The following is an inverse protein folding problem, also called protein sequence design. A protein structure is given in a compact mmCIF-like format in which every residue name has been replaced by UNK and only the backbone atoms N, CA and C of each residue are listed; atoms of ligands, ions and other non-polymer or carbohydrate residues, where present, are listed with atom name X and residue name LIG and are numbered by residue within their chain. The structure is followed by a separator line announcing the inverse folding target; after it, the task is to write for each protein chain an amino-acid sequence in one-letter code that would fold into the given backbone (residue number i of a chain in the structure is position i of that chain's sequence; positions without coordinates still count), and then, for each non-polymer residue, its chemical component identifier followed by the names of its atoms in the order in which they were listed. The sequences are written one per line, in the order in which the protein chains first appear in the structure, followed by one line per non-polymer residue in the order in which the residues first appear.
data_IF_263793412905
#
_entry.id   IF_263793412905
#
_cell.length_a   1.000
_cell.length_b   1.000
_cell.length_c   1.000
_cell.angle_alpha   90.00
_cell.angle_beta   90.00
_cell.angle_gamma   90.00
#
_symmetry.space_group_name_H-M   'P 1'
#
loop_
_entity.id
_entity.type
_entity.pdbx_description
1 polymer ?
#
# COMPACT_ATOMS: atom_id res chain seq x y z
N UNK A 1 12.78 -25.52 -35.84
CA UNK A 1 13.18 -24.18 -34.98
C UNK A 1 13.71 -22.90 -35.13
N UNK A 2 13.15 -21.77 -35.96
CA UNK A 2 13.46 -20.70 -35.73
C UNK A 2 14.00 -20.40 -34.35
N UNK A 3 15.20 -20.36 -33.99
CA UNK A 3 16.20 -19.73 -32.83
C UNK A 3 15.33 -18.30 -32.46
N UNK A 4 14.96 -17.77 -31.05
CA UNK A 4 14.46 -16.39 -30.86
C UNK A 4 15.13 -16.38 -29.68
N UNK A 5 16.02 -14.95 -29.55
CA UNK A 5 16.41 -14.43 -28.49
C UNK A 5 15.24 -13.36 -27.39
N UNK A 6 15.47 -13.92 -26.67
CA UNK A 6 14.87 -12.99 -25.53
C UNK A 6 15.25 -11.91 -24.84
N UNK A 7 15.58 -10.32 -24.99
CA UNK A 7 15.76 -9.49 -24.45
C UNK A 7 15.18 -8.35 -23.53
N UNK A 8 15.83 -8.20 -22.42
CA UNK A 8 14.78 -7.12 -21.37
C UNK A 8 15.65 -5.86 -21.76
N UNK A 9 14.09 -5.00 -21.54
CA UNK A 9 15.02 -3.22 -21.59
C UNK A 9 14.34 -2.55 -20.67
N UNK A 10 15.13 -2.79 -19.44
CA UNK A 10 14.16 -2.39 -18.36
C UNK A 10 14.19 -0.92 -18.28
N UNK A 11 14.80 0.27 -18.88
CA UNK A 11 14.75 1.50 -18.86
C UNK A 11 13.91 1.84 -20.14
N UNK A 12 13.41 0.83 -20.79
CA UNK A 12 12.58 1.74 -22.18
C UNK A 12 10.62 1.59 -21.63
N UNK A 13 10.67 2.92 -22.55
CA UNK A 13 9.72 3.67 -21.89
C UNK A 13 9.02 4.92 -22.40
N UNK A 14 7.96 4.85 -22.76
CA UNK A 14 7.64 6.83 -22.63
C UNK A 14 8.39 7.54 -21.71
N UNK A 15 8.42 8.62 -21.89
CA UNK A 15 9.07 9.71 -21.00
C UNK A 15 8.47 9.98 -19.62
N UNK A 16 8.99 9.19 -18.36
CA UNK A 16 8.32 9.86 -17.00
C UNK A 16 8.06 8.15 -16.80
N UNK A 17 7.37 7.08 -17.67
CA UNK A 17 6.93 5.52 -17.30
C UNK A 17 8.19 4.78 -17.86
N UNK A 18 8.85 4.34 -17.37
CA UNK A 18 10.08 3.18 -17.32
C UNK A 18 9.28 1.76 -16.70
N UNK A 19 8.37 1.53 -17.43
CA UNK A 19 8.13 0.30 -16.75
C UNK A 19 8.77 -0.87 -17.38
N UNK A 20 9.48 -0.87 -18.05
CA UNK A 20 10.65 -1.92 -19.34
C UNK A 20 9.72 -2.40 -20.08
N UNK A 21 10.55 -2.71 -21.16
CA UNK A 21 9.81 -3.72 -21.97
C UNK A 21 10.76 -5.41 -22.05
N UNK A 22 10.08 -6.23 -22.68
CA UNK A 22 10.66 -7.16 -23.19
C UNK A 22 10.48 -7.30 -25.06
N UNK A 23 11.67 -7.86 -25.24
CA UNK A 23 11.68 -7.78 -26.48
C UNK A 23 11.97 -9.45 -26.90
N UNK A 24 11.38 -9.81 -28.22
CA UNK A 24 11.77 -11.28 -29.31
C UNK A 24 12.59 -10.63 -30.51
N UNK A 25 13.60 -11.37 -30.64
CA UNK A 25 14.48 -10.85 -31.77
C UNK A 25 14.76 -12.53 -32.26
N UNK A 26 14.70 -12.48 -33.39
CA UNK A 26 15.37 -13.42 -34.16
C UNK A 26 16.79 -13.72 -34.37
N UNK A 27 16.63 -14.61 -34.36
CA UNK A 27 18.48 -15.31 -34.54
C UNK A 27 18.65 -15.91 -36.02
N UNK A 28 19.70 -14.98 -36.79
CA UNK A 28 19.90 -14.97 -38.00
C UNK A 28 20.69 -14.15 -38.81
N UNK A 29 19.66 -13.65 -39.74
CA UNK A 29 20.41 -12.44 -40.63
C UNK A 29 21.11 -10.82 -39.75
N UNK A 30 22.09 -10.89 -40.52
CA UNK A 30 22.44 -8.77 -39.59
C UNK A 30 21.12 -8.22 -40.41
N UNK A 31 20.91 -7.29 -39.13
CA UNK A 31 19.61 -6.68 -39.15
C UNK A 31 18.28 -7.43 -39.25
N UNK A 32 17.83 -8.36 -38.47
CA UNK A 32 16.95 -8.33 -37.62
C UNK A 32 16.31 -7.54 -37.20
N UNK A 33 14.85 -7.70 -36.77
CA UNK A 33 14.13 -6.16 -36.16
C UNK A 33 13.44 -7.10 -35.01
N UNK A 34 13.85 -6.38 -33.38
CA UNK A 34 13.29 -7.38 -32.59
C UNK A 34 11.57 -6.87 -32.23
N UNK A 35 11.01 -7.70 -32.18
CA UNK A 35 9.29 -7.15 -31.83
C UNK A 35 9.03 -6.89 -30.33
N UNK A 36 8.42 -6.11 -29.70
CA UNK A 36 8.09 -5.80 -28.22
C UNK A 36 7.03 -7.15 -27.98
N UNK A 37 7.26 -7.55 -26.85
CA UNK A 37 6.37 -8.59 -26.07
C UNK A 37 5.00 -7.78 -25.56
N UNK A 38 3.57 -8.24 -25.98
CA UNK A 38 2.93 -7.25 -25.10
C UNK A 38 2.54 -7.93 -23.81
N UNK A 39 3.07 -8.19 -22.52
CA UNK A 39 2.56 -8.59 -21.23
C UNK A 39 1.71 -8.15 -20.72
N UNK A 40 0.23 -8.61 -21.12
CA UNK A 40 -0.94 -8.19 -20.40
C UNK A 40 -0.71 -7.40 -18.89
N UNK A 41 -1.78 -6.62 -18.73
CA UNK A 41 -2.12 -5.82 -17.50
C UNK A 41 -2.29 -6.63 -16.56
N UNK A 42 -1.16 -7.01 -15.61
CA UNK A 42 -1.79 -7.89 -14.07
C UNK A 42 -2.43 -7.97 -13.61
N UNK A 43 -4.22 -9.24 -13.50
CA UNK A 43 -4.81 -8.97 -12.77
C UNK A 43 -4.75 -10.28 -11.50
N UNK A 44 -5.07 -9.95 -10.43
CA UNK A 44 -5.26 -10.51 -8.83
C UNK A 44 -5.87 -11.56 -9.24
N UNK A 45 -4.61 -13.04 -9.58
CA UNK A 45 -5.13 -14.44 -8.64
C UNK A 45 -6.02 -15.34 -8.77
N UNK A 46 -5.51 -16.25 -9.53
CA UNK A 46 -5.27 -17.76 -8.87
C UNK A 46 -4.95 -18.79 -9.52
N UNK A 47 -4.20 -19.69 -8.68
CA UNK A 47 -3.03 -21.04 -9.15
C UNK A 47 -3.51 -21.84 -10.04
N UNK A 48 -1.98 -22.31 -10.71
CA UNK A 48 -1.82 -23.39 -11.67
C UNK A 48 -0.31 -24.11 -10.89
N UNK A 49 -0.48 -25.29 -11.05
CA UNK A 49 0.71 -26.39 -10.97
C UNK A 49 1.71 -26.16 -11.98
N UNK A 50 3.08 -25.61 -11.84
CA UNK A 50 3.67 -25.30 -12.67
C UNK A 50 5.14 -25.96 -12.58
N UNK A 51 5.18 -26.49 -13.64
CA UNK A 51 6.74 -27.26 -14.18
C UNK A 51 8.02 -26.73 -14.19
N UNK A 52 9.11 -27.72 -13.80
CA UNK A 52 10.23 -27.51 -13.79
C UNK A 52 10.76 -27.35 -15.27
N UNK A 53 10.73 -26.39 -16.42
CA UNK A 53 11.31 -26.22 -17.68
C UNK A 53 10.90 -24.77 -18.28
N UNK A 54 10.71 -23.88 -17.59
CA UNK A 54 9.87 -22.80 -18.13
C UNK A 54 10.95 -21.26 -18.33
N UNK A 55 11.04 -20.39 -19.23
CA UNK A 55 11.51 -19.58 -19.44
C UNK A 55 10.95 -18.79 -18.48
N UNK A 56 11.47 -17.75 -17.29
CA UNK A 56 10.69 -16.61 -16.85
C UNK A 56 11.27 -15.25 -17.08
N UNK A 57 10.22 -14.58 -17.02
CA UNK A 57 10.66 -12.61 -17.32
C UNK A 57 10.02 -11.93 -15.78
N UNK A 58 11.07 -11.37 -15.13
CA UNK A 58 10.87 -10.53 -14.17
C UNK A 58 10.97 -9.06 -14.22
N UNK A 59 10.11 -8.89 -13.07
CA UNK A 59 10.39 -7.04 -12.87
C UNK A 59 10.69 -6.86 -11.55
N UNK A 60 11.81 -7.32 -10.66
CA UNK A 60 11.70 -6.95 -9.41
C UNK A 60 11.67 -5.48 -8.69
N UNK A 61 11.92 -4.72 -9.56
CA UNK A 61 11.39 -3.15 -9.21
C UNK A 61 9.92 -3.03 -9.12
N UNK A 62 9.14 -3.46 -9.39
CA UNK A 62 7.60 -3.45 -9.60
C UNK A 62 7.08 -2.87 -8.60
N UNK A 63 6.39 -2.31 -8.32
CA UNK A 63 6.38 -1.43 -6.80
C UNK A 63 4.86 -0.94 -7.02
N UNK A 64 4.05 -1.50 -6.36
CA UNK A 64 2.43 -0.91 -6.09
C UNK A 64 2.13 0.47 -4.81
N UNK A 65 1.14 1.34 -5.40
CA UNK A 65 0.99 2.44 -4.40
C UNK A 65 -0.33 1.54 -3.92
N UNK A 66 -0.36 1.71 -2.48
CA UNK A 66 -1.38 1.46 -1.20
C UNK A 66 -1.35 2.49 -0.78
N UNK A 67 -2.58 3.19 -0.97
CA UNK A 67 -2.83 4.47 -0.15
C UNK A 67 -1.43 5.45 -0.67
N UNK A 68 -0.88 6.12 1.12
CA UNK A 68 -0.11 6.88 0.67
C UNK A 68 1.55 5.99 0.81
N UNK A 69 1.50 4.91 0.60
CA UNK A 69 2.55 4.15 0.98
C UNK A 69 3.11 3.40 -0.94
N UNK A 70 4.49 2.66 -0.80
CA UNK A 70 4.24 2.24 -2.28
C UNK A 70 5.28 1.43 -1.82
N UNK A 71 4.99 -0.21 -1.95
CA UNK A 71 5.76 -1.44 -1.91
C UNK A 71 6.21 -2.35 -2.98
N UNK A 72 7.31 -2.74 -2.89
CA UNK A 72 7.95 -3.23 -4.54
C UNK A 72 7.92 -4.61 -3.93
N UNK A 73 7.41 -5.44 -4.12
CA UNK A 73 7.04 -7.10 -4.56
C UNK A 73 7.68 -7.57 -4.98
N UNK A 74 7.83 -6.80 -6.61
CA UNK A 74 8.13 -7.86 -7.51
C UNK A 74 6.89 -8.38 -8.38
N UNK A 75 7.34 -8.67 -9.60
CA UNK A 75 6.71 -9.41 -10.01
C UNK A 75 7.18 -10.14 -11.52
N UNK A 76 7.03 -11.75 -11.75
CA UNK A 76 7.10 -12.15 -12.71
C UNK A 76 6.43 -12.87 -13.62
N UNK A 77 6.73 -13.86 -14.87
CA UNK A 77 5.75 -14.10 -15.93
C UNK A 77 6.51 -15.06 -16.19
N UNK A 78 6.00 -16.58 -16.16
CA UNK A 78 6.06 -17.58 -17.41
C UNK A 78 5.66 -17.65 -18.80
N UNK A 79 6.89 -17.66 -19.55
CA UNK A 79 6.73 -17.74 -20.68
C UNK A 79 6.46 -19.16 -21.41
N UNK A 80 5.99 -19.36 -22.64
CA UNK A 80 5.56 -20.94 -23.19
C UNK A 80 6.78 -20.87 -24.60
N UNK A 81 7.00 -21.69 -25.44
CA UNK A 81 8.03 -21.87 -26.11
C UNK A 81 7.94 -21.28 -26.79
N UNK A 82 7.09 -20.41 -27.58
CA UNK A 82 6.64 -19.00 -28.08
C UNK A 82 7.19 -17.76 -27.62
N UNK A 83 7.27 -17.65 -26.17
CA UNK A 83 8.02 -16.87 -25.52
C UNK A 83 6.39 -15.47 -25.23
N UNK A 84 5.35 -16.27 -25.11
CA UNK A 84 4.43 -15.72 -25.07
C UNK A 84 4.10 -15.29 -23.57
N UNK A 85 3.86 -14.85 -22.84
CA UNK A 85 3.08 -14.86 -21.19
C UNK A 85 1.85 -15.65 -20.76
N UNK A 86 2.27 -16.73 -20.53
CA UNK A 86 1.49 -17.44 -20.05
C UNK A 86 0.69 -17.18 -18.98
N UNK A 87 1.24 -16.73 -17.53
CA UNK A 87 0.86 -16.97 -16.07
C UNK A 87 1.65 -15.41 -15.80
N UNK A 88 0.93 -14.77 -15.07
CA UNK A 88 1.37 -14.16 -14.20
C UNK A 88 2.08 -13.97 -12.62
N UNK A 89 2.96 -14.37 -12.06
CA UNK A 89 3.64 -14.77 -10.45
C UNK A 89 3.91 -13.40 -9.74
N UNK A 90 3.18 -13.13 -9.05
CA UNK A 90 3.33 -11.99 -7.98
C UNK A 90 2.92 -13.15 -6.16
N UNK A 91 3.72 -14.01 -6.00
CA UNK A 91 3.40 -14.47 -4.77
C UNK A 91 3.30 -13.55 -3.90
N UNK A 92 4.20 -12.61 -3.68
CA UNK A 92 4.84 -11.02 -2.94
C UNK A 92 3.56 -10.14 -3.08
N UNK A 93 2.94 -10.12 -4.11
CA UNK A 93 2.27 -8.92 -4.21
C UNK A 93 1.22 -9.38 -3.16
N UNK A 94 0.93 -7.83 -2.30
CA UNK A 94 0.07 -7.82 -1.32
C UNK A 94 -1.04 -7.13 -1.69
N UNK A 95 -2.17 -7.73 -1.54
CA UNK A 95 -3.46 -6.92 -1.55
C UNK A 95 -3.20 -6.03 -0.75
N UNK A 96 -3.44 -4.45 -1.33
CA UNK A 96 -3.31 -2.91 -0.24
C UNK A 96 -4.99 -3.14 0.66
N UNK A 97 -4.57 -4.48 1.89
CA UNK A 97 -5.08 -4.02 2.91
C UNK A 97 -4.45 -4.60 4.08
N UNK A 98 -4.05 -3.31 4.64
CA UNK A 98 -3.66 -3.10 6.05
C UNK A 98 -4.38 -2.94 6.74
N UNK A 99 -4.62 -4.07 7.51
CA UNK A 99 -5.60 -4.24 8.50
C UNK A 99 -4.92 -4.60 9.93
N UNK A 100 -4.92 -3.14 10.24
CA UNK A 100 -4.75 -2.75 11.73
C UNK A 100 -5.64 -1.97 12.45
N UNK A 101 -5.93 -2.04 14.20
CA UNK A 101 -6.82 -1.15 14.39
C UNK A 101 -5.81 -0.46 15.30
N UNK A 102 -6.06 0.95 15.58
CA UNK A 102 -5.36 1.97 16.24
C UNK A 102 -6.03 2.35 17.22
N UNK A 103 -5.80 2.71 18.69
CA UNK A 103 -6.48 3.76 19.64
C UNK A 103 -5.90 4.66 19.89
N UNK A 104 -5.62 5.76 19.61
CA UNK A 104 -5.21 6.90 20.20
C UNK A 104 -5.40 7.06 21.11
N UNK A 105 -4.96 7.12 22.48
CA UNK A 105 -5.14 7.63 23.69
C UNK A 105 -4.68 8.66 23.93
N UNK A 106 -5.37 10.39 24.24
CA UNK A 106 -4.71 11.62 24.33
C UNK A 106 -4.94 12.09 25.37
N UNK A 107 -4.25 12.61 26.22
CA UNK A 107 -4.36 13.43 27.35
C UNK A 107 -4.91 14.97 26.93
N UNK A 108 -6.29 15.23 27.48
CA UNK A 108 -6.71 16.28 27.81
C UNK A 108 -7.09 17.10 28.94
N UNK A 109 -5.95 16.96 29.86
CA UNK A 109 -5.94 17.63 31.09
C UNK A 109 -5.52 19.15 30.91
N UNK A 110 -6.24 20.15 31.93
CA UNK A 110 -5.42 21.00 32.33
C UNK A 110 -4.10 21.36 31.81
N UNK A 111 -3.01 20.30 31.97
CA UNK A 111 -1.74 21.21 31.63
C UNK A 111 -1.15 21.21 30.66
N UNK A 112 -2.14 20.15 29.28
CA UNK A 112 -1.70 20.66 27.67
C UNK A 112 -2.32 21.39 27.09
N UNK A 113 -1.23 22.27 27.16
CA UNK A 113 -1.60 23.58 26.38
C UNK A 113 -0.39 24.18 25.57
N UNK A 114 -0.75 24.77 24.18
CA UNK A 114 -1.88 25.16 23.83
C UNK A 114 -2.49 23.66 22.59
N UNK A 115 -4.08 23.75 22.69
CA UNK A 115 -4.78 22.41 22.35
C UNK A 115 -4.22 22.05 20.76
N UNK A 116 -3.86 23.63 20.15
CA UNK A 116 -3.99 23.02 18.91
C UNK A 116 -3.02 22.36 18.16
N UNK A 117 -2.22 22.52 19.20
CA UNK A 117 -0.25 21.62 18.78
C UNK A 117 -1.02 19.80 18.57
N UNK A 118 -2.07 19.56 19.60
CA UNK A 118 -2.60 18.24 20.20
C UNK A 118 -3.46 18.08 18.53
N UNK A 119 -4.27 18.62 17.83
CA UNK A 119 -5.09 18.73 16.83
C UNK A 119 -4.39 18.75 15.66
N UNK A 120 -3.54 19.46 15.11
CA UNK A 120 -2.16 19.11 14.36
C UNK A 120 -1.63 17.74 14.36
N UNK A 121 -1.28 17.65 15.25
CA UNK A 121 -0.21 16.55 15.34
C UNK A 121 -0.85 14.80 15.05
N UNK A 122 -2.39 15.01 15.32
CA UNK A 122 -3.51 14.07 15.30
C UNK A 122 -3.86 14.18 13.63
N UNK A 123 -4.16 15.60 12.86
CA UNK A 123 -4.54 15.93 11.46
C UNK A 123 -3.16 15.23 10.67
N UNK A 124 -2.04 15.50 11.16
CA UNK A 124 -0.70 15.03 10.54
C UNK A 124 0.02 13.36 10.27
N UNK A 125 -0.56 12.82 11.61
CA UNK A 125 -0.28 11.52 11.51
C UNK A 125 -1.50 10.33 10.87
N UNK A 126 -2.76 11.22 11.42
CA UNK A 126 -3.94 10.68 10.78
C UNK A 126 -4.23 10.21 9.54
N UNK A 127 -3.73 11.80 8.68
CA UNK A 127 -3.53 12.48 7.09
C UNK A 127 -2.84 10.64 6.41
N UNK A 128 -1.41 9.92 7.45
CA UNK A 128 -0.78 9.01 6.73
C UNK A 128 -1.28 7.77 6.60
N UNK A 129 -2.33 7.42 7.34
CA UNK A 129 -3.05 6.71 7.18
C UNK A 129 -3.84 5.74 6.36
N UNK A 130 -3.89 4.39 5.90
CA UNK A 130 -4.92 4.18 5.32
C UNK A 130 -6.19 3.94 5.55
N UNK A 131 -6.77 4.18 5.97
CA UNK A 131 -8.17 4.02 6.50
C UNK A 131 -9.38 4.15 5.50
N UNK A 132 -10.05 3.31 6.00
CA UNK A 132 -11.48 2.52 5.37
C UNK A 132 -11.92 0.96 5.71
N UNK A 133 -12.71 0.80 5.22
CA UNK A 133 -13.53 -0.38 5.04
C UNK A 133 -12.81 -1.61 4.52
N UNK A 134 -12.67 -2.48 5.79
CA UNK A 134 -11.43 -3.49 5.74
C UNK A 134 -9.65 -2.61 5.01
N UNK A 135 -9.97 -2.11 5.84
CA UNK A 135 -8.24 -1.36 6.16
C UNK A 135 -8.18 -0.72 7.82
N UNK A 136 -6.97 0.17 7.18
CA UNK A 136 -6.84 0.88 8.78
C UNK A 136 -8.09 1.26 9.33
N UNK A 137 -8.68 1.24 10.94
CA UNK A 137 -9.54 1.40 11.70
C UNK A 137 -9.27 2.18 12.71
N UNK A 138 -9.37 3.54 13.34
CA UNK A 138 -8.88 4.36 14.23
C UNK A 138 -10.05 4.77 15.50
N UNK A 139 -9.68 4.30 16.47
CA UNK A 139 -10.21 4.91 17.54
C UNK A 139 -9.72 5.89 18.11
N UNK A 140 -10.41 7.04 19.18
CA UNK A 140 -9.91 8.03 19.63
C UNK A 140 -10.45 7.98 21.34
N UNK A 141 -9.93 8.18 22.51
CA UNK A 141 -10.43 7.91 23.57
C UNK A 141 -9.60 9.62 24.40
N UNK A 142 -10.13 10.13 24.67
CA UNK A 142 -9.30 11.03 25.29
C UNK A 142 -9.26 10.75 26.88
N UNK A 143 -8.48 11.53 27.81
CA UNK A 143 -8.51 11.40 29.08
C UNK A 143 -8.29 12.54 29.65
N UNK A 144 -8.59 12.97 31.07
CA UNK A 144 -8.44 13.99 32.00
C UNK A 144 -8.97 13.20 33.27
N UNK A 145 -10.23 13.26 33.87
CA UNK A 145 -10.63 13.58 35.34
C UNK A 145 -11.32 11.94 34.86
N UNK A 146 -11.81 12.02 33.28
CA UNK A 146 -13.32 10.78 33.25
C UNK A 146 -12.46 10.71 32.06
N UNK A 147 -12.28 9.56 31.01
CA UNK A 147 -12.24 8.73 30.06
C UNK A 147 -13.00 8.93 28.85
N UNK A 148 -12.98 8.72 27.74
CA UNK A 148 -14.00 9.18 26.89
C UNK A 148 -13.37 8.73 25.38
N UNK A 149 -14.83 7.75 24.69
CA UNK A 149 -14.12 7.90 23.63
C UNK A 149 -14.68 9.11 22.81
N UNK A 150 -14.07 9.53 21.77
CA UNK A 150 -14.48 10.62 20.93
C UNK A 150 -15.10 10.08 20.05
N UNK A 151 -14.14 8.90 19.41
CA UNK A 151 -14.96 8.11 18.52
C UNK A 151 -14.41 7.04 18.65
N UNK A 152 -15.05 5.71 17.92
CA UNK A 152 -14.88 4.45 18.28
C UNK A 152 -14.02 3.81 16.88
N UNK A 153 -13.53 2.27 16.46
CA UNK A 153 -13.24 1.92 15.87
C UNK A 153 -14.49 1.73 14.70
N UNK A 154 -14.00 1.79 13.41
CA UNK A 154 -15.47 1.50 12.70
C UNK A 154 -16.16 2.49 12.76
N UNK A 155 -16.32 3.75 13.42
CA UNK A 155 -17.26 4.93 12.99
C UNK A 155 -16.64 5.61 11.90
N UNK A 156 -15.55 6.15 10.96
CA UNK A 156 -15.37 6.79 10.04
C UNK A 156 -14.57 6.05 8.61
N UNK A 157 -15.00 6.11 7.57
CA UNK A 157 -15.11 5.36 6.38
C UNK A 157 -13.32 5.68 5.55
N UNK A 158 -13.43 6.68 5.95
CA UNK A 158 -11.82 7.44 5.48
C UNK A 158 -11.02 8.29 6.02
N UNK A 159 -9.97 8.59 5.82
CA UNK A 159 -8.63 9.72 6.67
C UNK A 159 -9.37 10.89 6.59
N UNK A 160 -9.65 11.41 5.67
CA UNK A 160 -10.19 12.50 6.07
C UNK A 160 -11.20 12.86 6.27
N UNK A 161 -12.55 12.30 6.63
CA UNK A 161 -12.91 12.34 7.65
C UNK A 161 -12.66 12.25 9.21
N UNK A 162 -12.19 11.35 9.22
CA UNK A 162 -10.71 11.05 10.83
C UNK A 162 -10.42 12.84 11.26
N UNK A 163 -9.57 13.14 9.66
CA UNK A 163 -8.87 14.27 10.06
C UNK A 163 -9.68 15.42 10.49
N UNK A 164 -10.79 15.87 9.46
CA UNK A 164 -11.73 16.64 10.04
C UNK A 164 -11.72 16.36 10.96
N UNK A 165 -12.51 15.42 11.80
CA UNK A 165 -13.21 15.24 13.01
C UNK A 165 -11.71 15.53 14.46
N UNK A 166 -10.71 15.02 14.09
CA UNK A 166 -9.58 15.60 15.15
C UNK A 166 -9.36 17.09 14.98
N UNK A 167 -9.63 17.81 13.56
CA UNK A 167 -9.42 19.08 13.80
C UNK A 167 -10.27 19.74 14.89
N UNK A 168 -11.51 19.36 14.98
CA UNK A 168 -12.94 19.51 15.50
C UNK A 168 -12.95 19.07 17.07
N UNK A 169 -12.16 18.47 17.33
CA UNK A 169 -12.00 17.87 18.61
C UNK A 169 -11.73 18.62 19.65
N UNK A 170 -12.79 19.47 20.87
CA UNK A 170 -12.39 19.77 22.10
C UNK A 170 -11.93 19.39 23.16
N UNK A 171 -10.82 20.05 23.56
CA UNK A 171 -9.72 19.75 25.18
C UNK A 171 -10.81 18.77 26.17
N UNK A 172 -10.58 18.08 27.11
CA UNK A 172 -11.78 17.75 28.30
C UNK A 172 -11.63 18.68 29.07
N UNK A 173 -10.45 19.16 29.45
CA UNK A 173 -10.05 19.84 30.62
C UNK A 173 -10.94 19.20 31.62
N UNK A 174 -10.19 19.71 33.07
CA UNK A 174 -10.36 18.95 34.49
C UNK A 174 -9.23 19.04 35.28
N UNK A 175 -9.54 18.94 36.70
CA UNK A 175 -8.47 19.08 37.70
C UNK A 175 -7.48 17.99 37.59
N UNK A 176 -7.62 16.42 37.15
CA UNK A 176 -6.96 15.50 37.29
C UNK A 176 -6.59 14.98 36.21
N UNK A 177 -5.24 14.17 35.80
CA UNK A 177 -5.12 13.60 34.66
C UNK A 177 -4.92 11.90 34.85
N UNK A 178 -5.78 10.93 34.59
CA UNK A 178 -5.77 9.81 35.37
C UNK A 178 -5.70 8.93 33.89
N UNK A 179 -4.40 8.70 33.77
CA UNK A 179 -3.89 7.91 32.19
C UNK A 179 -4.14 6.20 32.85
N UNK A 180 -3.86 5.70 33.75
CA UNK A 180 -4.20 4.26 34.56
C UNK A 180 -5.50 4.13 34.39
N UNK A 181 -6.65 5.10 34.60
CA UNK A 181 -8.06 4.78 33.96
C UNK A 181 -8.16 4.45 32.25
N UNK A 182 -7.56 5.27 31.68
CA UNK A 182 -7.26 5.62 30.44
C UNK A 182 -7.21 4.35 29.18
N UNK A 183 -5.80 3.75 30.00
CA UNK A 183 -5.15 2.99 29.80
C UNK A 183 -6.51 1.23 29.48
N UNK A 184 -6.94 1.08 30.56
CA UNK A 184 -7.60 -0.02 31.32
C UNK A 184 -9.00 0.39 30.43
N UNK A 185 -9.30 1.35 29.93
CA UNK A 185 -11.04 1.81 28.94
C UNK A 185 -10.61 1.74 27.67
N UNK A 186 -9.62 1.99 27.10
CA UNK A 186 -9.41 2.39 25.60
C UNK A 186 -9.14 0.26 25.01
#
# INVERSE_FOLDING_TARGET
CPCRLLVGAPWDGPDGDHRGAIYKCPVGPPNSTCTRVNLGEAPGGRGGRGSLGARAACAPLWSQECGTSVFSSGICTRMDSELRPVETLAPTAQRCSTYMDIVIVLDGSNSIYPWYEVQNFLSNILGKFFIGPGQIQVGLLQYGERAVHEWTLGQFGSAREVVEAARNISRQEGRETRTALAVRQA
#
